data_IF_555512279975
#
_entry.id   IF_555512279975
#
_cell.length_a   1.000
_cell.length_b   1.000
_cell.length_c   1.000
_cell.angle_alpha   90.00
_cell.angle_beta   90.00
_cell.angle_gamma   90.00
#
_symmetry.space_group_name_H-M   'P 1'
#
loop_
_entity.id
_entity.type
_entity.pdbx_description
1 polymer ?
#
# COMPACT_ATOMS: atom_id res chain seq x y z
N UNK A 1 -14.99 -10.69 5.49
CA UNK A 1 -14.10 -11.40 5.98
C UNK A 1 -13.37 -10.70 4.70
N UNK A 2 -12.11 -9.38 5.18
CA UNK A 2 -11.49 -8.93 3.95
C UNK A 2 -9.99 -9.69 3.99
N UNK A 3 -9.62 -9.87 2.35
CA UNK A 3 -8.39 -10.60 2.21
C UNK A 3 -7.13 -10.19 1.68
N UNK A 4 -6.13 -10.59 1.34
CA UNK A 4 -4.60 -10.25 1.74
C UNK A 4 -3.99 -11.43 0.83
N UNK A 5 -3.84 -11.48 -0.92
CA UNK A 5 -3.85 -13.01 -1.26
C UNK A 5 -3.04 -12.12 -2.46
N UNK A 6 -1.49 -11.97 -2.70
CA UNK A 6 -0.99 -11.47 -3.55
C UNK A 6 -0.36 -12.77 -4.35
N UNK A 7 -0.15 -12.81 -5.40
CA UNK A 7 -0.36 -13.67 -6.48
C UNK A 7 -0.90 -15.15 -6.12
N UNK A 8 -2.03 -14.91 -5.23
CA UNK A 8 -2.90 -16.14 -5.65
C UNK A 8 -3.41 -16.53 -6.66
N UNK A 9 -3.36 -17.63 -6.86
CA UNK A 9 -4.12 -18.58 -8.56
C UNK A 9 -4.18 -19.34 -7.89
N UNK A 10 -5.13 -20.05 -9.37
CA UNK A 10 -5.65 -21.52 -9.64
C UNK A 10 -6.53 -21.70 -8.26
N UNK A 11 -6.04 -23.01 -7.93
CA UNK A 11 -6.79 -23.73 -7.42
C UNK A 11 -6.11 -23.47 -5.75
N UNK A 12 -5.72 -22.81 -5.80
CA UNK A 12 -4.98 -22.43 -3.94
C UNK A 12 -6.17 -20.91 -4.05
N UNK A 13 -6.26 -20.10 -4.90
CA UNK A 13 -7.03 -18.92 -5.21
C UNK A 13 -8.64 -19.75 -4.90
N UNK A 14 -9.02 -21.00 -5.06
CA UNK A 14 -10.23 -21.59 -4.86
C UNK A 14 -10.40 -22.14 -3.17
N UNK A 15 -9.01 -22.68 -2.90
CA UNK A 15 -9.39 -22.73 -1.56
C UNK A 15 -9.09 -21.59 -0.63
N UNK A 16 -8.52 -20.54 -0.80
CA UNK A 16 -8.90 -19.41 -0.12
C UNK A 16 -10.24 -18.59 -0.61
N UNK A 17 -10.80 -18.38 -1.43
CA UNK A 17 -12.29 -17.96 -1.59
C UNK A 17 -13.25 -18.89 -0.91
N UNK A 18 -12.91 -20.12 -0.37
CA UNK A 18 -14.07 -21.17 -0.04
C UNK A 18 -13.45 -20.96 1.65
N UNK A 19 -12.20 -20.54 1.94
CA UNK A 19 -12.11 -20.65 3.28
C UNK A 19 -12.52 -19.48 3.90
N UNK A 20 -13.54 -17.86 2.77
CA UNK A 20 -14.12 -17.07 4.06
C UNK A 20 -13.76 -15.70 3.41
N UNK A 21 -12.36 -14.97 2.77
CA UNK A 21 -11.91 -14.29 1.73
C UNK A 21 -13.07 -13.59 0.97
N UNK A 22 -13.74 -12.37 0.84
CA UNK A 22 -14.36 -11.84 0.01
C UNK A 22 -14.17 -10.96 -0.76
N UNK A 23 -12.62 -10.43 -0.41
CA UNK A 23 -12.26 -9.41 -0.99
C UNK A 23 -10.59 -9.68 -1.20
N UNK A 24 -9.82 -8.48 -2.03
CA UNK A 24 -8.65 -8.62 -2.20
C UNK A 24 -7.94 -7.24 -2.72
N UNK A 25 -6.90 -6.64 -2.58
CA UNK A 25 -6.42 -5.80 -2.85
C UNK A 25 -4.82 -6.07 -3.45
N UNK A 26 -4.47 -6.70 -3.52
CA UNK A 26 -2.95 -7.25 -3.50
C UNK A 26 -2.38 -7.85 -5.09
N UNK A 27 -3.62 -7.40 -6.10
CA UNK A 27 -3.50 -6.96 -7.47
C UNK A 27 -2.36 -6.72 -7.97
N UNK A 28 -1.20 -7.04 -8.59
CA UNK A 28 -0.79 -6.17 -9.54
C UNK A 28 -0.55 -6.55 -11.32
N UNK A 29 -1.60 -6.90 -11.38
CA UNK A 29 -1.87 -7.66 -12.89
C UNK A 29 -3.39 -7.60 -13.13
N UNK A 30 -3.56 -6.83 -14.24
CA UNK A 30 -5.43 -7.25 -14.82
C UNK A 30 -5.67 -8.50 -14.61
N UNK A 31 -4.33 -9.91 -15.31
CA UNK A 31 -4.86 -10.75 -15.52
C UNK A 31 -5.36 -11.61 -13.84
N UNK A 32 -4.27 -11.19 -12.90
CA UNK A 32 -4.80 -11.37 -11.66
C UNK A 32 -5.91 -11.10 -10.82
N UNK A 33 -6.80 -9.72 -11.02
CA UNK A 33 -7.66 -8.94 -10.98
C UNK A 33 -9.11 -9.35 -11.51
N UNK A 34 -8.88 -9.85 -12.65
CA UNK A 34 -10.12 -10.68 -13.68
C UNK A 34 -9.69 -12.38 -13.15
N UNK A 35 -8.94 -12.90 -12.84
CA UNK A 35 -9.27 -14.10 -11.88
C UNK A 35 -9.80 -14.19 -10.56
N UNK A 36 -9.24 -13.25 -9.85
CA UNK A 36 -10.14 -13.30 -8.87
C UNK A 36 -11.54 -12.73 -8.47
N UNK A 37 -11.61 -11.91 -9.51
CA UNK A 37 -13.04 -11.34 -9.76
C UNK A 37 -13.62 -12.59 -10.36
N UNK A 38 -13.36 -13.47 -11.31
CA UNK A 38 -14.04 -14.83 -12.16
C UNK A 38 -14.19 -15.81 -10.60
N UNK A 39 -14.04 -15.21 -9.95
CA UNK A 39 -14.04 -16.31 -8.82
C UNK A 39 -14.87 -15.91 -7.39
N UNK A 40 -15.70 -14.62 -7.97
CA UNK A 40 -16.58 -14.19 -7.01
C UNK A 40 -15.70 -13.14 -6.11
N UNK A 41 -14.65 -12.79 -6.03
CA UNK A 41 -13.97 -11.95 -4.66
C UNK A 41 -14.30 -10.74 -5.43
N UNK A 42 -14.52 -9.41 -4.33
CA UNK A 42 -14.74 -8.23 -4.55
C UNK A 42 -12.88 -7.88 -4.88
N UNK A 43 -12.71 -7.01 -6.07
CA UNK A 43 -11.18 -6.79 -5.91
C UNK A 43 -11.23 -5.03 -6.05
N UNK A 44 -10.56 -4.92 -4.57
CA UNK A 44 -10.35 -3.51 -4.91
C UNK A 44 -8.75 -2.79 -5.55
N UNK A 45 -9.31 -1.89 -6.53
CA UNK A 45 -7.77 -1.28 -7.11
C UNK A 45 -7.20 -0.36 -6.22
N UNK A 46 -5.73 -0.35 -6.14
CA UNK A 46 -4.70 0.08 -5.29
C UNK A 46 -4.38 1.22 -5.71
N UNK A 47 -4.06 2.22 -5.37
CA UNK A 47 -3.41 2.57 -5.27
C UNK A 47 -2.24 3.91 -4.59
N UNK A 48 -1.36 2.84 -3.83
CA UNK A 48 -0.36 3.44 -2.64
C UNK A 48 0.82 3.66 -3.26
N UNK A 49 1.34 4.35 -1.67
CA UNK A 49 2.66 5.55 -2.46
C UNK A 49 3.52 4.51 -2.50
N UNK A 50 3.81 3.24 -2.25
CA UNK A 50 4.93 2.14 -2.07
C UNK A 50 4.28 0.89 -3.22
N UNK A 51 2.94 1.42 -3.55
CA UNK A 51 2.68 0.03 -4.77
C UNK A 51 1.52 0.69 -5.79
N UNK A 52 1.92 1.45 -6.97
CA UNK A 52 0.84 1.80 -7.62
C UNK A 52 0.77 0.94 -8.81
N UNK A 53 -0.25 0.45 -8.65
CA UNK A 53 -1.02 -0.28 -9.41
C UNK A 53 -2.27 -0.16 -10.45
N UNK A 54 -2.81 1.07 -9.74
CA UNK A 54 -4.42 1.28 -10.26
C UNK A 54 -4.30 1.59 -12.17
N UNK A 55 -3.43 2.05 -12.41
CA UNK A 55 -3.57 2.14 -14.34
C UNK A 55 -3.09 0.46 -14.53
N UNK A 56 -2.43 -0.57 -14.38
CA UNK A 56 -2.38 -1.68 -14.37
C UNK A 56 -3.81 -2.69 -14.76
N UNK A 57 -4.05 -2.18 -13.58
CA UNK A 57 -5.62 -2.65 -12.87
C UNK A 57 -6.34 -2.15 -14.17
N UNK A 58 -6.58 -1.40 -14.80
CA UNK A 58 -7.86 -0.40 -15.35
C UNK A 58 -8.29 -1.53 -16.73
N UNK A 59 -7.19 -2.10 -17.05
CA UNK A 59 -7.59 -3.14 -18.26
C UNK A 59 -8.33 -4.26 -17.98
N UNK A 60 -8.59 -4.73 -16.52
CA UNK A 60 -9.79 -5.80 -16.12
C UNK A 60 -10.84 -4.99 -15.71
N UNK A 61 -11.08 -4.04 -15.74
CA UNK A 61 -12.43 -3.22 -15.40
C UNK A 61 -13.27 -3.20 -16.85
N UNK A 62 -14.58 -4.15 -16.92
CA UNK A 62 -15.10 -4.19 -17.55
C UNK A 62 -16.66 -4.20 -17.27
N UNK A 63 -17.42 -4.12 -18.26
CA UNK A 63 -19.27 -3.83 -18.18
C UNK A 63 -19.95 -5.33 -17.04
N UNK A 64 -19.12 -6.34 -17.34
CA UNK A 64 -19.72 -7.73 -16.63
C UNK A 64 -19.21 -7.65 -15.16
N UNK A 65 -17.92 -7.12 -14.72
CA UNK A 65 -17.32 -7.16 -13.80
C UNK A 65 -17.65 -5.81 -12.82
N UNK A 66 -17.50 -4.35 -13.39
CA UNK A 66 -17.34 -3.54 -12.49
C UNK A 66 -18.03 -3.03 -11.19
N UNK A 67 -19.10 -4.64 -10.94
CA UNK A 67 -19.84 -4.05 -9.60
C UNK A 67 -19.24 -5.03 -8.36
N UNK A 68 -18.18 -5.67 -8.94
CA UNK A 68 -17.40 -6.48 -7.90
C UNK A 68 -15.65 -5.70 -7.77
N UNK A 69 -15.38 -4.17 -8.04
CA UNK A 69 -14.74 -3.33 -8.31
C UNK A 69 -14.74 -2.17 -7.02
N UNK A 70 -13.80 -2.10 -6.42
CA UNK A 70 -14.06 -0.91 -5.78
C UNK A 70 -12.40 0.16 -5.30
N UNK A 71 -12.23 1.13 -4.84
CA UNK A 71 -10.98 1.44 -5.28
C UNK A 71 -10.79 1.86 -3.27
N UNK A 72 -9.62 1.37 -3.09
CA UNK A 72 -8.47 2.14 -2.08
C UNK A 72 -7.40 2.46 -2.21
N UNK A 73 -6.86 3.63 -0.95
CA UNK A 73 -5.78 3.96 -1.07
C UNK A 73 -4.66 2.98 -0.64
N UNK A 74 -5.06 1.64 0.50
CA UNK A 74 -4.10 1.37 1.38
C UNK A 74 -3.34 2.25 1.86
N UNK A 75 -1.97 2.02 2.04
CA UNK A 75 -0.85 3.15 2.68
C UNK A 75 -0.53 4.14 1.66
N UNK A 76 -0.89 5.23 2.27
CA UNK A 76 -0.67 6.70 1.77
C UNK A 76 0.62 7.35 2.90
N UNK A 77 1.84 7.67 2.46
CA UNK A 77 2.08 8.76 3.17
C UNK A 77 1.95 10.24 3.27
N UNK A 78 2.33 10.80 3.92
CA UNK A 78 1.82 12.59 4.38
C UNK A 78 2.57 13.20 3.01
N UNK A 79 3.20 12.99 2.42
CA UNK A 79 3.24 13.99 0.76
C UNK A 79 2.79 13.49 0.29
N UNK A 80 2.53 12.61 -0.20
CA UNK A 80 1.59 11.99 -1.54
C UNK A 80 -0.02 12.29 -1.34
N UNK A 81 -0.49 11.88 0.20
CA UNK A 81 -1.82 12.65 1.05
C UNK A 81 -2.36 13.99 0.45
N UNK A 82 -1.09 14.60 0.78
CA UNK A 82 -1.01 16.23 0.53
C UNK A 82 -1.62 16.77 -0.92
N UNK A 83 -0.24 15.98 -1.73
CA UNK A 83 -0.02 16.73 -2.88
C UNK A 83 -0.78 16.36 -4.06
N UNK A 84 -1.04 14.39 -4.16
CA UNK A 84 -2.17 13.65 -4.70
C UNK A 84 -3.46 14.02 -4.77
N UNK A 85 -3.54 13.34 -3.17
CA UNK A 85 -5.20 13.77 -2.79
C UNK A 85 -5.01 12.18 -2.22
N UNK A 86 -6.41 11.54 -1.87
CA UNK A 86 -6.71 10.09 -1.82
C UNK A 86 -7.32 9.55 -2.89
N UNK A 87 -9.05 8.80 -2.27
CA UNK A 87 -9.75 8.03 -3.59
C UNK A 87 -10.14 9.82 -4.76
N UNK A 88 -10.25 10.48 -4.46
CA UNK A 88 -10.31 11.53 -5.48
C UNK A 88 -9.29 11.93 -6.20
N UNK A 89 -7.89 11.52 -5.70
CA UNK A 89 -6.91 11.44 -7.01
C UNK A 89 -7.38 10.07 -7.70
N UNK A 90 -7.72 9.03 -7.15
CA UNK A 90 -7.96 8.21 -7.90
C UNK A 90 -8.86 8.22 -9.07
N UNK A 91 -10.01 8.93 -8.51
CA UNK A 91 -11.07 9.21 -9.79
C UNK A 91 -10.66 9.30 -10.60
N UNK A 92 -9.67 11.11 -10.53
CA UNK A 92 -9.47 11.71 -11.71
C UNK A 92 -8.49 10.74 -12.45
N UNK A 93 -7.56 9.78 -11.87
CA UNK A 93 -6.89 8.80 -12.37
C UNK A 93 -7.62 8.17 -13.73
N UNK A 94 -8.80 7.58 -12.86
CA UNK A 94 -9.73 6.39 -13.66
C UNK A 94 -10.32 7.24 -14.76
N UNK A 95 -10.60 8.83 -14.81
CA UNK A 95 -11.67 9.13 -15.69
C UNK A 95 -10.90 9.78 -16.67
N UNK A 96 -9.28 10.45 -16.41
CA UNK A 96 -8.08 10.59 -17.53
C UNK A 96 -7.83 9.38 -18.57
N UNK A 97 -7.94 8.30 -17.54
CA UNK A 97 -7.81 7.13 -18.11
C UNK A 97 -9.01 6.16 -19.26
N UNK A 98 -10.41 6.77 -18.84
CA UNK A 98 -11.11 6.84 -19.77
C UNK A 98 -12.52 6.09 -19.02
N UNK A 99 -12.22 6.18 -18.12
CA UNK A 99 -13.43 5.45 -17.13
C UNK A 99 -14.36 6.41 -17.22
N UNK A 100 -15.82 6.07 -17.68
CA UNK A 100 -16.62 7.14 -17.33
C UNK A 100 -17.12 7.75 -16.06
N UNK A 101 -17.29 9.03 -15.75
CA UNK A 101 -16.85 9.17 -14.44
C UNK A 101 -17.90 9.06 -13.53
N UNK A 102 -19.53 9.20 -13.91
CA UNK A 102 -20.62 8.00 -12.69
C UNK A 102 -19.96 6.71 -12.65
N UNK A 103 -19.31 5.79 -13.41
CA UNK A 103 -18.29 4.59 -13.50
C UNK A 103 -17.59 4.88 -12.30
N UNK A 104 -16.58 5.85 -12.44
CA UNK A 104 -15.45 6.05 -11.41
C UNK A 104 -15.81 6.51 -10.13
N UNK A 105 -17.02 7.19 -9.62
CA UNK A 105 -17.66 7.42 -8.69
C UNK A 105 -18.55 6.49 -8.16
N UNK A 106 -18.99 4.94 -8.66
CA UNK A 106 -19.28 4.06 -8.27
C UNK A 106 -18.56 3.09 -7.79
N UNK A 107 -17.58 3.26 -8.32
CA UNK A 107 -16.12 2.42 -7.98
C UNK A 107 -15.65 3.18 -6.22
N UNK A 108 -15.81 3.96 -6.01
CA UNK A 108 -15.17 4.81 -4.62
C UNK A 108 -17.12 5.27 -4.02
N UNK A 109 -18.22 4.57 -4.29
CA UNK A 109 -19.35 4.82 -3.62
C UNK A 109 -19.94 4.15 -3.10
N UNK A 110 -21.02 3.32 -4.58
CA UNK A 110 -21.75 2.23 -4.24
C UNK A 110 -21.46 1.01 -4.02
N UNK A 111 -20.21 0.46 -4.85
CA UNK A 111 -19.24 -0.46 -4.76
C UNK A 111 -18.93 -1.05 -3.17
N UNK A 112 -17.85 -0.07 -2.56
CA UNK A 112 -17.19 -0.25 -1.29
C UNK A 112 -18.86 -0.15 -0.26
N UNK A 113 -19.81 0.56 -0.69
CA UNK A 113 -20.56 0.87 0.17
C UNK A 113 -21.93 -1.06 0.19
N UNK A 114 -22.09 -1.49 -0.83
CA UNK A 114 -22.73 -2.79 -1.18
C UNK A 114 -21.94 -3.88 -0.63
N UNK A 115 -20.68 -3.93 -0.61
CA UNK A 115 -19.35 -4.71 0.06
C UNK A 115 -19.54 -4.97 1.63
N UNK A 116 -19.24 -3.60 2.26
CA UNK A 116 -19.09 -3.42 3.69
C UNK A 116 -20.47 -3.52 4.14
N UNK A 117 -21.68 -4.07 3.40
CA UNK A 117 -23.15 -3.94 4.01
C UNK A 117 -23.75 -2.16 4.55
N UNK A 118 -23.34 -1.41 3.89
CA UNK A 118 -23.53 -0.19 4.69
C UNK A 118 -24.93 0.68 3.33
N UNK A 119 -25.68 -0.21 3.67
CA UNK A 119 -27.41 0.05 3.45
C UNK A 119 -27.15 1.27 3.22
N UNK A 120 -27.09 2.32 4.33
CA UNK A 120 -27.58 3.75 4.22
C UNK A 120 -26.64 4.82 3.51
N UNK A 121 -25.47 4.01 2.44
CA UNK A 121 -24.41 5.41 2.06
C UNK A 121 -24.19 4.89 0.69
N UNK A 122 -23.39 5.33 0.20
CA UNK A 122 -22.97 5.15 -1.13
C UNK A 122 -23.48 5.83 -2.15
N UNK A 123 -24.85 6.52 -2.31
CA UNK A 123 -25.52 6.74 -3.30
C UNK A 123 -26.61 7.70 -2.91
N UNK A 124 -27.17 8.78 -3.62
CA UNK A 124 -27.93 9.80 -3.27
C UNK A 124 -29.47 9.04 -3.63
N UNK A 125 -30.35 8.65 -2.74
CA UNK A 125 -31.24 8.27 -2.84
C UNK A 125 -32.42 8.93 -1.09
N UNK A 126 -33.41 9.11 -1.01
CA UNK A 126 -34.38 9.24 0.35
C UNK A 126 -34.07 7.81 0.81
N UNK A 127 -34.27 8.31 2.32
CA UNK A 127 -34.02 7.68 3.20
C UNK A 127 -32.12 6.80 3.66
N UNK A 128 -31.40 7.36 2.49
CA UNK A 128 -29.98 7.13 2.81
C UNK A 128 -29.34 8.55 3.79
N UNK A 129 -28.39 8.39 4.15
CA UNK A 129 -27.74 9.12 4.76
C UNK A 129 -27.18 10.17 4.20
N UNK A 130 -27.13 11.58 4.47
CA UNK A 130 -26.64 12.48 3.59
C UNK A 130 -24.76 13.22 3.28
N UNK A 131 -24.22 12.09 3.21
CA UNK A 131 -23.00 12.04 3.04
C UNK A 131 -22.78 12.65 1.45
N UNK A 132 -22.54 13.70 1.29
CA UNK A 132 -22.22 14.29 0.01
C UNK A 132 -21.44 15.36 -0.82
N UNK A 133 -20.91 15.13 -1.80
CA UNK A 133 -19.52 15.62 -2.45
C UNK A 133 -20.40 16.78 -3.83
N UNK A 134 -20.35 17.65 -3.70
CA UNK A 134 -20.91 18.77 -4.65
C UNK A 134 -19.54 18.92 -5.39
N UNK A 135 -19.65 18.53 -6.73
CA UNK A 135 -18.53 19.04 -7.91
C UNK A 135 -18.71 20.20 -8.45
N UNK A 136 -18.09 21.06 -9.05
CA UNK A 136 -17.94 22.07 -9.75
C UNK A 136 -18.33 21.44 -11.19
N UNK A 137 -16.80 20.74 -11.41
CA UNK A 137 -17.08 19.92 -12.45
C UNK A 137 -16.76 18.21 -12.61
N UNK A 138 -17.54 17.41 -13.10
CA UNK A 138 -17.15 15.92 -12.70
C UNK A 138 -16.45 15.16 -13.28
N UNK A 139 -15.91 16.05 -14.34
CA UNK A 139 -14.71 15.17 -15.22
C UNK A 139 -13.46 15.11 -14.79
N UNK A 140 -13.34 16.82 -14.19
CA UNK A 140 -11.92 16.96 -13.23
C UNK A 140 -12.20 16.55 -11.64
N UNK A 141 -13.66 15.87 -11.60
CA UNK A 141 -13.64 16.24 -10.14
C UNK A 141 -13.17 17.01 -8.93
N UNK A 142 -13.58 18.43 -9.62
CA UNK A 142 -13.88 19.73 -8.84
C UNK A 142 -14.53 19.82 -7.58
N UNK A 143 -13.73 19.56 -6.50
CA UNK A 143 -14.69 19.37 -5.00
C UNK A 143 -15.23 21.07 -4.36
N UNK A 144 -16.34 21.28 -4.89
CA UNK A 144 -16.99 22.57 -4.48
C UNK A 144 -17.21 22.62 -2.84
N UNK A 145 -18.21 21.50 -2.40
CA UNK A 145 -18.57 21.21 -1.20
C UNK A 145 -18.47 19.57 -0.67
N UNK A 146 -18.16 20.05 0.80
CA UNK A 146 -18.35 18.53 1.17
C UNK A 146 -19.71 18.56 2.35
N UNK A 147 -20.94 17.20 2.43
CA UNK A 147 -21.51 17.52 3.47
C UNK A 147 -21.78 16.03 4.34
N UNK A 148 -21.13 16.14 5.27
CA UNK A 148 -21.20 14.56 6.40
C UNK A 148 -22.42 14.80 7.05
N UNK A 149 -23.04 13.67 7.11
CA UNK A 149 -24.48 13.06 7.65
C UNK A 149 -25.54 14.50 7.77
N UNK A 150 -25.58 15.37 6.49
CA UNK A 150 -26.62 16.53 6.13
C UNK A 150 -26.08 17.40 7.05
N UNK A 151 -24.50 17.29 7.70
CA UNK A 151 -23.99 19.11 7.63
C UNK A 151 -23.30 19.63 6.86
N UNK A 152 -22.93 20.94 6.77
CA UNK A 152 -21.86 21.24 6.01
C UNK A 152 -20.72 21.04 6.76
N UNK A 153 -19.42 20.39 5.85
CA UNK A 153 -18.30 19.96 6.69
C UNK A 153 -17.05 20.47 5.89
N UNK A 154 -16.63 20.78 4.44
CA UNK A 154 -16.09 21.93 3.64
C UNK A 154 -16.33 22.61 2.78
N UNK A 155 -15.96 23.13 2.85
CA UNK A 155 -16.52 24.51 1.21
C UNK A 155 -15.09 24.81 0.34
N UNK A 156 -14.69 25.16 -0.96
CA UNK A 156 -13.60 25.70 -1.72
C UNK A 156 -12.50 25.10 -0.80
N UNK A 157 -12.84 23.62 -1.04
CA UNK A 157 -11.29 22.72 -0.60
C UNK A 157 -10.80 23.47 1.39
N UNK A 158 -11.45 24.12 1.76
CA UNK A 158 -11.10 24.09 3.31
C UNK A 158 -12.13 23.77 3.75
N UNK A 159 -12.19 22.82 5.11
CA UNK A 159 -12.81 22.42 6.35
C UNK A 159 -13.70 23.65 6.94
N UNK A 160 -14.98 23.68 6.90
CA UNK A 160 -15.64 24.60 7.91
C UNK A 160 -15.47 24.19 9.37
N UNK A 161 -15.79 24.99 10.46
CA UNK A 161 -15.67 24.60 11.84
C UNK A 161 -16.02 23.15 12.33
N UNK A 162 -14.29 22.05 12.53
CA UNK A 162 -14.60 20.77 12.93
C UNK A 162 -13.38 20.94 14.10
N UNK A 163 -14.12 20.91 15.06
CA UNK A 163 -13.76 20.04 16.11
C UNK A 163 -13.08 18.76 16.55
N UNK A 164 -11.61 19.07 15.64
CA UNK A 164 -10.43 17.91 15.72
C UNK A 164 -10.92 17.22 17.21
N UNK A 165 -10.76 15.36 17.75
CA UNK A 165 -10.87 15.31 18.75
C UNK A 165 -9.07 15.89 18.79
N UNK A 166 -8.52 15.93 19.95
CA UNK A 166 -7.19 16.12 20.39
C UNK A 166 -6.55 14.84 19.99
N UNK A 167 -4.96 14.90 19.72
CA UNK A 167 -4.70 13.84 19.29
C UNK A 167 -4.16 12.69 20.54
N UNK A 168 -4.95 11.30 20.20
CA UNK A 168 -4.80 10.45 21.26
C UNK A 168 -3.01 10.71 21.48
N UNK A 169 -2.55 10.39 22.98
CA UNK A 169 -1.20 10.19 23.41
C UNK A 169 -0.56 9.16 22.64
N UNK A 170 0.73 9.74 22.21
CA UNK A 170 1.27 8.68 21.32
C UNK A 170 2.01 7.15 22.48
N UNK A 171 1.89 6.16 22.16
CA UNK A 171 2.23 5.18 22.94
C UNK A 171 4.19 5.49 23.39
N UNK A 172 4.26 4.98 24.28
CA UNK A 172 5.97 5.22 24.94
C UNK A 172 6.47 4.61 24.05
N UNK A 173 7.99 5.46 23.48
CA UNK A 173 9.00 5.26 22.52
C UNK A 173 9.39 3.75 23.05
N UNK A 174 9.42 2.48 21.58
CA UNK A 174 10.14 1.46 22.17
C UNK A 174 11.41 1.54 21.01
N UNK A 175 12.53 2.21 21.72
CA UNK A 175 13.64 1.65 21.10
C UNK A 175 14.62 0.80 22.14
N UNK A 176 14.01 -0.24 22.61
CA UNK A 176 14.91 -1.27 23.22
C UNK A 176 16.11 -1.59 22.72
N UNK A 177 17.02 -1.37 22.63
CA UNK A 177 18.32 -1.65 21.68
C UNK A 177 19.42 -1.61 22.36
N UNK A 178 20.22 -2.82 22.82
CA UNK A 178 21.28 -3.07 23.68
C UNK A 178 22.50 -2.62 22.46
N UNK A 179 22.98 -1.61 22.45
CA UNK A 179 23.50 -0.95 21.44
C UNK A 179 24.83 -1.94 21.71
N UNK A 180 25.60 -1.75 22.52
CA UNK A 180 27.21 -1.92 23.18
C UNK A 180 26.91 -3.76 22.58
N UNK A 181 25.55 -4.48 22.32
CA UNK A 181 26.12 -5.81 22.04
C UNK A 181 25.74 -5.88 20.32
N UNK A 182 25.86 -4.81 19.66
CA UNK A 182 25.23 -5.19 18.34
C UNK A 182 26.55 -5.31 17.73
N UNK A 183 26.24 -5.94 16.81
CA UNK A 183 27.07 -6.63 15.62
C UNK A 183 26.49 -6.38 14.00
N UNK A 184 26.96 -5.52 13.16
CA UNK A 184 27.14 -5.54 12.36
C UNK A 184 27.81 -6.12 11.36
N UNK A 185 28.94 -6.94 11.44
CA UNK A 185 29.59 -7.63 10.92
C UNK A 185 29.01 -9.30 10.39
N UNK A 186 28.90 -9.16 8.73
CA UNK A 186 28.76 -10.32 7.86
C UNK A 186 29.62 -11.42 7.62
N UNK A 187 29.84 -12.31 8.17
CA UNK A 187 30.91 -13.36 7.60
C UNK A 187 30.44 -13.85 6.21
N UNK A 188 31.50 -13.81 6.10
CA UNK A 188 32.20 -14.38 4.26
C UNK A 188 31.98 -15.64 4.75
N UNK A 189 30.92 -16.21 3.41
CA UNK A 189 30.84 -17.72 3.35
C UNK A 189 31.36 -18.07 1.84
N UNK A 190 31.86 -19.54 1.93
CA UNK A 190 32.16 -19.72 0.44
C UNK A 190 30.90 -19.95 -0.37
N UNK A 191 30.70 -19.56 -2.22
CA UNK A 191 30.13 -19.19 -3.07
C UNK A 191 29.01 -18.20 -2.82
N UNK A 192 28.26 -17.89 -3.66
CA UNK A 192 27.22 -16.62 -4.24
C UNK A 192 26.37 -16.60 -2.71
N UNK A 193 26.08 -15.61 -2.40
CA UNK A 193 25.55 -14.66 -1.44
C UNK A 193 23.78 -14.79 -2.17
N UNK A 194 23.13 -14.84 -1.33
CA UNK A 194 22.09 -14.78 -1.34
C UNK A 194 21.09 -13.33 -1.29
N UNK A 195 20.83 -12.52 -2.10
CA UNK A 195 20.83 -10.85 -2.22
C UNK A 195 18.73 -11.07 -2.54
N UNK A 196 18.27 -9.95 -1.54
CA UNK A 196 17.01 -9.58 -2.13
C UNK A 196 17.21 -8.32 -3.22
N UNK A 197 16.33 -8.09 -3.75
CA UNK A 197 16.08 -7.45 -5.04
C UNK A 197 14.80 -6.53 -5.33
N UNK A 198 15.01 -5.08 -4.04
CA UNK A 198 13.87 -4.20 -4.49
C UNK A 198 13.53 -3.95 -6.00
N UNK A 199 12.18 -3.53 -6.27
CA UNK A 199 11.58 -3.20 -7.41
C UNK A 199 10.78 -1.76 -7.13
N UNK A 200 11.72 -1.02 -7.66
CA UNK A 200 10.94 0.44 -7.63
C UNK A 200 9.31 0.15 -7.79
N UNK A 201 8.82 0.94 -7.12
CA UNK A 201 7.06 0.97 -7.55
C UNK A 201 6.32 0.31 -6.79
N UNK A 202 7.14 -1.37 -6.15
CA UNK A 202 6.30 -2.49 -5.83
C UNK A 202 6.48 -3.19 -4.17
N UNK A 203 5.67 -3.47 -3.91
CA UNK A 203 5.83 -4.33 -2.77
C UNK A 203 6.45 -5.76 -2.43
N UNK A 204 6.94 -6.46 -4.33
CA UNK A 204 6.87 -7.42 -4.37
C UNK A 204 8.40 -7.76 -4.54
N UNK A 205 9.69 -8.52 -3.80
CA UNK A 205 10.90 -8.42 -3.94
C UNK A 205 11.30 -9.71 -4.98
N UNK A 206 12.59 -9.48 -5.99
CA UNK A 206 13.31 -10.22 -6.45
C UNK A 206 14.03 -11.26 -5.37
N UNK A 207 14.72 -12.51 -6.32
CA UNK A 207 15.71 -12.76 -5.02
C UNK A 207 16.78 -12.87 -6.76
N UNK A 208 18.53 -12.46 -5.77
CA UNK A 208 19.52 -13.32 -7.09
C UNK A 208 20.39 -13.55 -5.87
N UNK A 209 21.39 -14.44 -6.69
CA UNK A 209 22.22 -14.86 -6.27
C UNK A 209 23.98 -14.25 -6.91
N UNK A 210 24.28 -13.88 -6.30
CA UNK A 210 25.71 -12.58 -6.67
C UNK A 210 27.15 -13.66 -5.73
N UNK A 211 28.17 -13.42 -6.36
CA UNK A 211 29.35 -13.22 -5.39
C UNK A 211 29.71 -11.78 -4.93
N UNK A 212 29.74 -12.06 -3.30
CA UNK A 212 29.39 -10.79 -2.41
C UNK A 212 31.26 -10.39 -2.40
N UNK A 213 31.04 -8.76 -2.60
CA UNK A 213 32.36 -7.97 -2.03
C UNK A 213 33.06 -8.29 -0.66
N UNK A 214 34.10 -8.87 -0.27
CA UNK A 214 34.40 -9.33 0.85
C UNK A 214 36.04 -8.36 0.75
N UNK A 215 35.86 -8.21 2.13
CA UNK A 215 37.12 -7.39 2.47
C UNK A 215 37.03 -7.89 4.22
N UNK A 216 38.25 -8.02 4.69
CA UNK A 216 39.00 -8.76 6.14
C UNK A 216 38.12 -9.94 6.69
N UNK A 217 37.94 -10.83 5.55
CA UNK A 217 37.10 -11.83 5.68
C UNK A 217 35.24 -11.64 6.21
N UNK A 218 34.72 -10.05 5.94
CA UNK A 218 33.24 -9.85 6.22
C UNK A 218 32.81 -9.34 4.78
N UNK A 219 31.62 -9.64 4.25
CA UNK A 219 30.82 -9.27 3.35
C UNK A 219 30.84 -8.07 3.74
N UNK A 220 31.17 -7.00 2.74
CA UNK A 220 30.91 -5.60 2.86
C UNK A 220 30.04 -4.89 1.65
N UNK A 221 29.61 -3.76 2.12
CA UNK A 221 28.54 -2.88 0.95
C UNK A 221 29.53 -2.78 -0.43
N UNK A 222 28.82 -2.79 -1.64
CA UNK A 222 29.23 -2.21 -2.75
C UNK A 222 28.49 -1.55 -3.77
N UNK A 223 28.61 -0.18 -3.69
CA UNK A 223 27.78 0.66 -3.90
C UNK A 223 27.99 0.31 -5.67
N UNK A 224 29.07 -0.05 -6.32
CA UNK A 224 29.61 0.16 -7.46
C UNK A 224 28.35 -0.84 -8.28
N UNK A 225 27.94 -1.85 -7.50
CA UNK A 225 27.53 -2.76 -7.96
C UNK A 225 25.75 -2.84 -7.46
N UNK A 226 25.79 -1.93 -7.25
CA UNK A 226 24.31 -1.48 -6.21
C UNK A 226 23.88 -2.50 -4.85
N UNK A 227 24.78 -3.09 -4.59
CA UNK A 227 24.59 -4.12 -3.59
C UNK A 227 25.12 -3.94 -1.85
N UNK A 228 24.44 -3.57 -1.60
CA UNK A 228 23.95 -2.97 -0.34
C UNK A 228 24.27 -3.92 1.28
N UNK A 229 24.81 -3.89 2.28
CA UNK A 229 23.96 -4.84 3.61
C UNK A 229 22.47 -3.74 3.98
N UNK A 230 22.22 -5.08 4.42
CA UNK A 230 20.49 -4.82 5.23
C UNK A 230 20.44 -5.32 6.66
N UNK A 231 20.42 -4.31 7.79
CA UNK A 231 20.09 -4.66 8.85
C UNK A 231 18.88 -4.83 9.42
N UNK A 232 18.13 -6.03 10.16
CA UNK A 232 16.95 -5.73 11.26
C UNK A 232 17.47 -5.84 12.38
N UNK A 233 17.28 -5.02 13.18
CA UNK A 233 17.38 -4.89 14.51
C UNK A 233 16.42 -5.23 15.13
N UNK A 234 16.06 -6.09 16.53
CA UNK A 234 14.69 -6.27 17.32
C UNK A 234 14.62 -5.05 18.54
N UNK A 235 13.57 -3.82 18.24
CA UNK A 235 13.56 -3.05 19.30
C UNK A 235 12.80 -2.95 20.02
N UNK A 236 12.27 -4.34 20.13
CA UNK A 236 11.11 -4.09 21.17
C UNK A 236 11.25 -4.46 22.76
N UNK A 237 11.72 -5.53 22.61
CA UNK A 237 12.29 -6.30 24.05
C UNK A 237 14.01 -6.06 24.41
N UNK A 238 14.69 -5.38 23.77
CA UNK A 238 16.31 -5.83 24.29
C UNK A 238 16.98 -6.95 23.67
N UNK A 239 15.94 -7.59 23.12
CA UNK A 239 16.44 -8.89 22.63
C UNK A 239 18.49 -9.21 22.13
N UNK A 240 18.73 -8.02 21.87
CA UNK A 240 19.86 -8.03 21.09
C UNK A 240 19.94 -8.68 19.79
N UNK A 241 19.08 -9.14 19.27
CA UNK A 241 18.36 -9.66 17.90
C UNK A 241 18.61 -9.00 16.34
N UNK A 242 19.92 -9.63 15.98
CA UNK A 242 20.13 -8.80 14.61
C UNK A 242 19.92 -9.72 13.24
N UNK A 243 19.23 -9.45 12.21
CA UNK A 243 19.27 -9.72 11.29
C UNK A 243 20.29 -9.30 10.38
N UNK A 244 20.97 -10.24 9.54
CA UNK A 244 21.74 -9.76 8.53
C UNK A 244 21.73 -10.08 7.33
N UNK A 245 22.40 -9.39 6.00
CA UNK A 245 21.71 -9.62 4.79
C UNK A 245 22.56 -8.76 3.42
N UNK A 246 22.31 -9.37 2.62
CA UNK A 246 22.42 -8.20 1.25
C UNK A 246 20.99 -7.46 0.64
N UNK A 247 21.00 -6.81 -0.12
CA UNK A 247 19.73 -5.93 -0.58
C UNK A 247 20.64 -5.23 -1.70
N UNK A 248 19.66 -5.19 -3.09
CA UNK A 248 20.08 -4.70 -4.58
C UNK A 248 18.92 -3.61 -4.83
N UNK A 249 18.70 -3.03 -5.97
CA UNK A 249 17.61 -2.17 -6.72
C UNK A 249 17.46 -0.84 -5.84
N UNK A 250 18.59 -0.26 -4.62
CA UNK A 250 18.38 0.67 -3.51
C UNK A 250 18.70 2.32 -4.12
N UNK A 251 19.85 1.83 -4.91
CA UNK A 251 20.59 3.33 -5.57
C UNK A 251 21.61 3.76 -4.58
N UNK A 252 21.65 3.89 -3.38
CA UNK A 252 22.41 4.35 -2.39
C UNK A 252 23.76 4.63 -2.74
N UNK A 253 24.18 5.79 -2.80
CA UNK A 253 26.08 5.77 -3.41
C UNK A 253 26.67 5.56 -2.42
N UNK A 254 26.40 6.48 -1.25
CA UNK A 254 27.20 6.79 0.24
C UNK A 254 26.18 6.95 1.43
N UNK A 255 26.80 6.33 2.82
CA UNK A 255 25.73 6.79 3.79
C UNK A 255 25.24 5.27 4.20
N UNK A 256 23.91 5.49 4.72
CA UNK A 256 22.89 4.79 5.41
C UNK A 256 21.29 5.07 5.45
N UNK A 257 20.60 4.32 5.23
CA UNK A 257 19.03 4.63 5.58
C UNK A 257 18.70 3.59 6.67
N UNK A 258 18.02 4.49 7.56
CA UNK A 258 17.99 4.03 8.51
C UNK A 258 16.03 4.23 8.96
N UNK A 259 14.86 3.59 9.21
CA UNK A 259 13.54 3.79 9.79
C UNK A 259 13.13 2.34 10.65
N UNK A 260 12.46 2.71 11.67
CA UNK A 260 11.11 2.28 12.12
C UNK A 260 10.05 1.86 12.10
N UNK A 261 9.37 2.46 10.86
CA UNK A 261 8.59 1.84 9.85
C UNK A 261 8.93 0.77 9.14
N UNK A 262 8.73 -0.69 9.79
CA UNK A 262 9.30 -1.65 8.60
C UNK A 262 8.43 -2.97 8.79
N UNK A 263 6.75 -2.78 7.76
CA UNK A 263 6.20 -3.57 7.93
C UNK A 263 6.29 -4.61 8.01
N UNK A 264 5.77 -5.94 8.88
CA UNK A 264 4.77 -5.66 9.79
C UNK A 264 5.14 -5.72 11.52
N UNK A 265 6.35 -5.49 11.40
CA UNK A 265 7.00 -6.39 12.90
C UNK A 265 7.63 -4.34 13.43
N UNK A 266 7.84 -3.54 12.09
CA UNK A 266 8.60 -2.47 12.65
C UNK A 266 9.16 -2.30 13.73
N UNK A 267 10.76 -3.42 13.43
CA UNK A 267 11.56 -3.05 13.79
C UNK A 267 12.45 -2.10 13.48
N UNK A 268 13.78 -1.72 13.97
CA UNK A 268 15.04 -0.82 13.17
C UNK A 268 14.82 -1.69 12.19
N UNK A 269 15.24 -1.16 10.87
CA UNK A 269 15.73 -1.27 9.39
C UNK A 269 16.81 -0.49 8.71
N UNK A 270 18.10 -1.03 8.63
CA UNK A 270 18.86 -0.17 7.98
C UNK A 270 19.29 -0.83 6.76
N UNK A 271 19.57 0.27 5.88
CA UNK A 271 20.62 -0.37 4.54
C UNK A 271 21.54 0.70 4.28
N UNK A 272 23.06 0.15 3.77
CA UNK A 272 23.93 0.82 3.59
C UNK A 272 25.16 0.04 3.76
#
# INVERSE_FOLDING_TARGET
MDGHAPGVRGRTLNAYAAAGPGSDHECTTAEEALEKLRRGLFVFFREATNARNLEDLLPALTPGNRRRVALCTDDRQPPDLLDEGGIDAMLRTCIRRGVQPVEAIRLATLNPAEYFGLRDRGAVAPGRRADLVVLDDLQEVDVRAVWCRGSPAARDLRPLDWDLPPAPAPPAPAMEIPWDEIGLRLPAREGAARVIRAVPDQIVTGHESVEPTVEEGAVVADPSRDLLKIAVLERHRGSGRVGLGLVAGIGLREGAIAGTVAHDHHNLIVVG
#
